data_IF_181413174237
#
_entry.id   IF_181413174237
#
_cell.length_a   1.000
_cell.length_b   1.000
_cell.length_c   1.000
_cell.angle_alpha   90.00
_cell.angle_beta   90.00
_cell.angle_gamma   90.00
#
_symmetry.space_group_name_H-M   'P 1'
#
loop_
_entity.id
_entity.type
_entity.pdbx_description
1 polymer ?
#
# COMPACT_ATOMS: atom_id res chain seq x y z
N UNK A 1 -3.77 9.32 6.77
CA UNK A 1 -3.07 8.18 5.32
C UNK A 1 -3.55 8.97 4.06
N UNK A 2 -2.37 8.88 3.35
CA UNK A 2 -2.74 9.69 2.03
C UNK A 2 -2.77 8.30 0.39
N UNK A 3 -3.49 8.68 -0.05
CA UNK A 3 -4.04 8.25 -1.18
C UNK A 3 -3.95 8.46 -2.40
N UNK A 4 -3.68 7.74 -3.53
CA UNK A 4 -3.41 9.23 -4.88
C UNK A 4 -3.69 7.14 -5.79
N UNK A 5 -5.08 7.65 -6.75
CA UNK A 5 -5.49 6.99 -7.88
C UNK A 5 -5.30 7.85 -9.07
N UNK A 6 -4.37 7.28 -9.99
CA UNK A 6 -4.31 7.94 -11.18
C UNK A 6 -4.45 6.88 -12.04
N UNK A 7 -5.42 7.09 -12.99
CA UNK A 7 -5.68 6.83 -14.41
C UNK A 7 -5.55 7.27 -15.59
N UNK A 8 -5.01 6.61 -17.06
CA UNK A 8 -4.78 7.23 -18.07
C UNK A 8 -4.95 6.39 -18.96
N UNK A 9 -5.01 6.55 -20.54
CA UNK A 9 -5.34 6.01 -21.46
C UNK A 9 -3.68 6.30 -21.91
N UNK A 10 -3.27 5.38 -23.00
CA UNK A 10 -2.57 4.96 -23.66
C UNK A 10 -2.12 4.56 -24.93
N UNK A 11 -1.60 4.61 -26.20
CA UNK A 11 -1.87 3.26 -27.51
C UNK A 11 -1.48 1.79 -27.02
N UNK A 12 -1.39 1.72 -25.98
CA UNK A 12 -0.90 -0.05 -25.72
C UNK A 12 -2.25 -0.17 -25.15
N UNK A 13 -2.88 0.86 -24.47
CA UNK A 13 -4.27 0.14 -23.51
C UNK A 13 -4.70 1.76 -22.58
N UNK A 14 -4.83 0.88 -21.42
CA UNK A 14 -4.98 1.99 -20.22
C UNK A 14 -4.04 1.32 -18.99
N UNK A 15 -3.79 2.26 -18.21
CA UNK A 15 -2.73 2.17 -17.30
C UNK A 15 -3.40 3.12 -16.13
N UNK A 16 -3.36 2.27 -14.75
CA UNK A 16 -3.43 2.70 -13.41
C UNK A 16 -2.92 2.86 -12.85
N UNK A 17 -2.99 3.26 -12.18
CA UNK A 17 -1.85 3.65 -10.35
C UNK A 17 -2.49 3.58 -9.08
N UNK A 18 -2.81 2.80 -8.13
CA UNK A 18 -3.54 3.19 -7.06
C UNK A 18 -1.73 3.12 -5.86
N UNK A 19 -1.96 3.67 -5.12
CA UNK A 19 -0.67 4.43 -3.76
C UNK A 19 -1.47 4.53 -2.61
N UNK A 20 -1.31 4.02 -1.88
CA UNK A 20 -1.43 4.36 0.02
C UNK A 20 -0.08 4.34 0.72
N UNK A 21 -0.39 5.26 1.24
CA UNK A 21 0.73 6.04 1.97
C UNK A 21 0.20 5.94 3.91
N UNK A 22 0.75 5.40 4.74
CA UNK A 22 0.08 5.15 6.01
C UNK A 22 1.05 6.30 6.56
N UNK A 23 0.90 7.19 7.55
CA UNK A 23 1.53 8.55 8.03
C UNK A 23 1.86 8.16 9.28
N UNK A 24 3.13 7.66 9.78
CA UNK A 24 3.42 7.58 11.07
C UNK A 24 4.16 8.77 12.24
N UNK A 25 4.24 8.94 13.28
CA UNK A 25 4.87 9.71 13.81
C UNK A 25 4.30 10.88 14.78
N UNK A 26 2.72 10.71 15.13
CA UNK A 26 2.15 11.88 15.67
C UNK A 26 1.48 12.56 14.39
N UNK A 27 0.25 12.95 14.32
CA UNK A 27 -0.52 13.42 13.04
C UNK A 27 -0.08 14.61 12.42
N UNK A 28 0.33 15.48 12.60
CA UNK A 28 1.21 16.36 11.61
C UNK A 28 2.13 16.03 10.59
N UNK A 29 2.67 15.33 11.40
CA UNK A 29 4.27 14.93 10.84
C UNK A 29 3.86 13.78 9.50
N UNK A 30 3.41 12.65 10.00
CA UNK A 30 3.15 11.49 9.33
C UNK A 30 2.05 11.89 8.13
N UNK A 31 1.23 13.10 8.17
CA UNK A 31 0.81 13.54 6.93
C UNK A 31 1.53 14.27 6.05
N UNK A 32 2.81 14.89 6.52
CA UNK A 32 3.55 15.70 5.71
C UNK A 32 4.54 14.63 5.33
N UNK A 33 4.86 13.38 5.40
CA UNK A 33 5.58 12.69 4.76
C UNK A 33 4.80 11.77 3.87
N UNK A 34 3.76 11.46 3.91
CA UNK A 34 2.40 10.51 3.40
C UNK A 34 2.48 11.74 1.91
N UNK A 35 2.00 12.91 2.28
CA UNK A 35 1.99 13.65 1.53
C UNK A 35 2.76 13.99 0.05
N UNK A 36 4.14 13.76 1.09
CA UNK A 36 5.51 14.43 -0.02
C UNK A 36 5.42 13.00 -0.86
N UNK A 37 5.45 11.54 -0.36
CA UNK A 37 5.87 10.47 -1.25
C UNK A 37 4.65 10.08 -2.17
N UNK A 38 3.02 10.44 -1.61
CA UNK A 38 2.05 10.74 -2.94
C UNK A 38 2.04 11.55 -3.98
N UNK A 39 2.96 13.10 -3.26
CA UNK A 39 3.32 13.91 -4.71
C UNK A 39 4.19 13.71 -5.59
N UNK A 40 5.44 12.58 -4.99
CA UNK A 40 6.29 12.29 -6.14
C UNK A 40 5.77 11.69 -7.29
N UNK A 41 4.65 10.23 -6.60
CA UNK A 41 4.29 9.40 -7.06
C UNK A 41 3.66 9.90 -8.77
N UNK A 42 2.77 11.05 -7.79
CA UNK A 42 1.99 11.79 -9.08
C UNK A 42 2.28 12.24 -10.21
N UNK A 43 3.63 13.31 -9.72
CA UNK A 43 4.92 13.92 -10.54
C UNK A 43 5.05 12.66 -11.28
N UNK A 44 5.58 12.00 -11.00
CA UNK A 44 6.20 10.57 -11.42
C UNK A 44 5.44 9.80 -12.52
N UNK A 45 3.62 9.52 -12.57
CA UNK A 45 3.04 9.26 -13.55
C UNK A 45 2.52 10.30 -14.46
N UNK A 46 2.57 11.96 -13.99
CA UNK A 46 2.04 12.57 -15.03
C UNK A 46 3.68 12.93 -16.15
N UNK A 47 4.72 12.76 -15.76
CA UNK A 47 5.40 13.30 -16.30
C UNK A 47 6.93 12.34 -16.46
N UNK A 48 7.17 11.38 -16.26
CA UNK A 48 7.93 10.57 -16.56
C UNK A 48 7.30 8.97 -17.02
N UNK A 49 6.28 8.78 -16.41
CA UNK A 49 5.37 7.28 -16.83
C UNK A 49 5.47 7.52 -18.66
N UNK A 50 4.79 8.35 -18.99
CA UNK A 50 4.45 8.55 -20.50
C UNK A 50 5.43 8.33 -21.51
N UNK A 51 6.79 8.31 -21.31
CA UNK A 51 8.17 8.16 -21.71
C UNK A 51 8.62 6.18 -21.25
N UNK A 52 7.89 6.26 -20.38
CA UNK A 52 8.18 4.74 -19.94
C UNK A 52 7.07 3.87 -20.52
N UNK A 53 6.28 4.17 -21.36
CA UNK A 53 5.02 3.58 -21.61
C UNK A 53 5.57 3.37 -23.33
N UNK A 54 6.30 4.22 -23.86
CA UNK A 54 6.97 3.64 -25.63
C UNK A 54 7.44 2.57 -25.53
N UNK A 55 8.23 1.86 -24.20
CA UNK A 55 8.75 0.68 -24.64
C UNK A 55 8.61 0.08 -22.55
N UNK A 56 7.28 -0.53 -22.76
CA UNK A 56 7.26 -1.14 -21.06
C UNK A 56 7.78 -1.96 -20.88
N UNK A 57 8.65 -1.86 -19.92
CA UNK A 57 9.24 -2.57 -18.99
C UNK A 57 9.11 -2.52 -16.95
N UNK A 58 8.18 -3.06 -16.62
CA UNK A 58 7.48 -3.35 -15.45
C UNK A 58 8.60 -3.73 -14.32
N UNK A 59 9.71 -4.37 -14.85
CA UNK A 59 11.02 -4.35 -14.18
C UNK A 59 12.14 -3.36 -13.95
N UNK A 60 12.13 -2.22 -15.56
CA UNK A 60 12.45 -1.12 -14.94
C UNK A 60 11.61 0.02 -14.00
N UNK A 61 10.30 0.16 -14.10
CA UNK A 61 9.39 0.47 -13.36
C UNK A 61 9.65 0.73 -12.43
N UNK A 62 9.17 -1.03 -11.94
CA UNK A 62 9.84 -1.31 -10.64
C UNK A 62 11.14 -0.90 -9.45
N UNK A 63 12.21 -1.01 -10.03
CA UNK A 63 13.47 -0.35 -10.21
C UNK A 63 13.55 1.01 -9.99
N UNK A 64 12.96 1.76 -11.26
CA UNK A 64 12.80 3.47 -10.45
C UNK A 64 12.18 3.45 -9.34
N UNK A 65 11.11 2.91 -9.33
CA UNK A 65 10.03 3.15 -7.76
C UNK A 65 11.23 2.71 -6.60
N UNK A 66 11.68 1.62 -6.83
CA UNK A 66 12.50 1.35 -5.76
C UNK A 66 13.51 2.54 -5.48
N UNK A 67 14.37 2.92 -6.30
CA UNK A 67 15.23 4.27 -6.26
C UNK A 67 14.59 5.34 -6.07
N UNK A 68 13.14 5.79 -6.24
CA UNK A 68 12.26 6.50 -5.93
C UNK A 68 12.31 6.55 -4.36
N UNK A 69 11.93 5.90 -3.96
CA UNK A 69 11.74 5.37 -2.61
C UNK A 69 12.43 5.66 -1.32
N UNK A 70 14.17 4.98 -2.20
CA UNK A 70 14.87 5.34 -1.24
C UNK A 70 15.41 6.99 -1.27
N UNK A 71 15.33 7.59 -2.29
CA UNK A 71 15.89 8.83 -2.55
C UNK A 71 15.16 9.87 -1.47
N UNK A 72 13.50 9.45 -1.70
CA UNK A 72 12.64 9.91 -0.56
C UNK A 72 12.74 9.66 0.94
N UNK A 73 13.21 8.77 1.23
CA UNK A 73 13.54 8.28 2.34
C UNK A 73 14.96 9.02 3.04
N UNK A 74 15.83 9.70 2.58
CA UNK A 74 17.03 10.20 2.74
C UNK A 74 16.70 11.70 2.98
N UNK A 75 15.10 11.87 1.97
CA UNK A 75 14.70 13.25 1.95
C UNK A 75 14.31 13.90 3.44
N UNK A 76 13.28 12.79 3.54
CA UNK A 76 12.19 12.92 4.67
C UNK A 76 12.99 12.97 6.04
N UNK A 77 13.97 11.67 6.00
CA UNK A 77 14.71 11.56 7.22
C UNK A 77 15.67 13.09 7.56
N UNK A 78 16.32 13.63 6.61
CA UNK A 78 16.63 14.74 6.80
C UNK A 78 16.28 15.78 7.34
N UNK A 79 15.11 15.96 6.25
CA UNK A 79 13.77 17.08 6.97
C UNK A 79 13.36 16.56 8.39
N UNK A 80 12.90 15.89 8.97
CA UNK A 80 12.88 15.18 9.79
C UNK A 80 13.66 15.62 11.26
N UNK A 81 15.13 15.71 10.76
CA UNK A 81 16.19 15.91 11.48
C UNK A 81 15.75 17.46 12.01
N UNK A 82 15.87 18.27 10.66
CA UNK A 82 15.88 19.41 10.63
C UNK A 82 14.56 20.26 11.38
N UNK A 83 13.30 19.84 11.80
CA UNK A 83 12.00 20.59 11.35
C UNK A 83 11.45 19.45 12.64
N UNK A 84 11.82 18.44 13.33
CA UNK A 84 11.29 17.83 14.48
C UNK A 84 11.88 17.73 15.69
N UNK A 85 11.52 17.64 17.05
CA UNK A 85 11.70 17.76 18.27
C UNK A 85 13.14 16.56 18.42
N UNK A 86 14.30 16.95 19.07
CA UNK A 86 14.60 15.18 19.57
C UNK A 86 13.87 14.29 19.65
N UNK A 87 14.05 13.05 19.47
CA UNK A 87 13.23 11.80 19.66
C UNK A 87 11.93 11.84 18.36
N UNK A 88 11.89 12.42 17.92
CA UNK A 88 10.30 12.28 16.91
C UNK A 88 11.15 12.19 15.65
N UNK A 89 10.08 11.61 15.02
CA UNK A 89 10.84 11.08 13.75
C UNK A 89 9.27 11.23 12.78
N UNK A 90 9.93 11.88 11.25
CA UNK A 90 8.26 11.28 10.46
C UNK A 90 8.67 10.01 9.59
N UNK A 91 7.52 9.47 8.83
CA UNK A 91 7.69 8.75 8.34
C UNK A 91 6.09 7.91 7.91
N UNK A 92 6.61 7.29 6.64
CA UNK A 92 5.12 6.70 6.23
C UNK A 92 5.73 5.35 5.61
N UNK A 93 4.82 4.44 5.50
CA UNK A 93 4.57 3.39 4.76
C UNK A 93 4.36 3.53 2.98
N UNK A 94 4.31 2.55 2.05
CA UNK A 94 4.19 2.61 1.00
C UNK A 94 3.84 1.73 0.27
N UNK A 95 2.47 1.29 -0.05
CA UNK A 95 1.95 0.41 -1.35
C UNK A 95 1.53 1.07 -1.74
N UNK A 96 2.16 1.07 -3.47
CA UNK A 96 1.97 1.30 -4.97
C UNK A 96 1.53 0.14 -5.76
N UNK A 97 0.81 -0.03 -6.32
CA UNK A 97 0.60 -0.92 -7.94
C UNK A 97 0.11 0.06 -9.07
N UNK A 98 1.03 -0.43 -10.02
CA UNK A 98 0.69 0.03 -11.20
C UNK A 98 0.05 -0.93 -12.36
N UNK A 99 -0.77 -0.88 -13.09
CA UNK A 99 -1.39 -1.85 -14.09
C UNK A 99 -1.00 -0.86 -15.01
N UNK A 100 -0.42 -1.96 -16.31
CA UNK A 100 -0.13 -1.73 -17.48
C UNK A 100 -0.65 -2.65 -18.58
N UNK A 101 -1.83 -2.37 -19.45
CA UNK A 101 -2.59 -3.60 -19.84
C UNK A 101 -2.72 -4.36 -18.76
N UNK A 102 -1.84 -6.17 -19.52
CA UNK A 102 -2.50 -7.26 -18.81
C UNK A 102 -1.69 -7.52 -17.76
N UNK A 103 -0.67 -6.88 -17.21
CA UNK A 103 0.06 -6.75 -15.86
C UNK A 103 0.39 -5.76 -15.29
N UNK A 104 0.80 -6.00 -13.91
CA UNK A 104 0.91 -5.01 -13.03
C UNK A 104 2.56 -4.67 -12.26
N UNK A 105 2.83 -4.15 -11.25
CA UNK A 105 4.00 -4.34 -11.04
C UNK A 105 3.32 -3.68 -9.56
N UNK A 106 4.09 -3.82 -8.25
CA UNK A 106 3.91 -3.60 -6.95
C UNK A 106 4.86 -3.22 -6.38
N UNK A 107 5.40 -2.05 -5.72
CA UNK A 107 6.34 -1.65 -5.06
C UNK A 107 5.66 -1.44 -3.62
N UNK A 108 6.32 -2.21 -2.05
CA UNK A 108 5.18 -1.75 -1.26
C UNK A 108 7.30 -1.42 -0.08
N UNK A 109 6.53 -1.07 1.01
CA UNK A 109 7.54 -1.14 2.18
C UNK A 109 6.50 -0.57 3.39
N UNK A 110 6.67 -1.15 4.24
CA UNK A 110 5.69 -1.17 5.56
C UNK A 110 4.87 -2.75 5.70
N UNK A 111 3.54 -1.96 6.12
CA UNK A 111 2.47 -3.14 6.31
C UNK A 111 1.05 -2.75 5.88
N UNK A 112 1.24 -2.21 4.67
CA UNK A 112 -0.19 -1.60 4.13
C UNK A 112 -0.35 -2.82 2.99
N UNK A 113 -1.15 -3.67 2.61
CA UNK A 113 -1.25 -4.47 1.80
C UNK A 113 -1.94 -4.20 0.54
N UNK A 114 -1.34 -5.51 -0.85
CA UNK A 114 -2.26 -5.13 -1.62
C UNK A 114 -2.59 -6.90 -1.49
N UNK A 115 -3.81 -6.75 -1.85
CA UNK A 115 -4.92 -8.37 -1.58
C UNK A 115 -5.01 -8.55 -3.41
N UNK A 116 -5.03 -9.92 -3.65
CA UNK A 116 -5.61 -10.37 -4.98
C UNK A 116 -6.90 -10.93 -4.48
N UNK A 117 -8.19 -10.48 -5.12
CA UNK A 117 -9.48 -11.04 -4.94
C UNK A 117 -9.94 -12.05 -6.28
N UNK A 118 -9.93 -13.10 -6.45
CA UNK A 118 -10.46 -13.85 -7.54
C UNK A 118 -11.51 -14.86 -6.54
N UNK A 119 -11.51 -16.51 -7.43
CA UNK A 119 -12.11 -17.13 -6.07
C UNK A 119 -11.76 -17.59 -4.82
N UNK A 120 -10.64 -16.43 -4.40
CA UNK A 120 -10.17 -16.58 -3.23
C UNK A 120 -9.42 -14.88 -2.98
N UNK A 121 -8.90 -15.42 -1.82
CA UNK A 121 -8.26 -13.43 -1.31
C UNK A 121 -6.58 -13.71 -0.73
N UNK A 122 -5.89 -13.03 -1.75
CA UNK A 122 -4.27 -13.75 -1.26
C UNK A 122 -3.80 -12.12 -1.39
N UNK A 123 -2.97 -12.35 -0.13
CA UNK A 123 -1.96 -11.45 -0.12
C UNK A 123 -0.81 -10.99 -1.17
N UNK A 124 -0.32 -10.00 -1.59
CA UNK A 124 0.69 -10.11 -2.45
C UNK A 124 1.79 -9.61 -1.39
N UNK A 125 1.63 -8.78 -0.89
CA UNK A 125 2.85 -8.16 -0.24
C UNK A 125 3.26 -8.65 1.12
N UNK A 126 4.57 -8.48 1.34
CA UNK A 126 5.16 -9.03 2.44
C UNK A 126 4.67 -8.23 3.58
N UNK A 127 4.26 -8.30 4.88
CA UNK A 127 3.86 -7.78 6.07
C UNK A 127 5.71 -7.43 6.64
N UNK A 128 6.31 -5.86 6.41
CA UNK A 128 7.81 -5.76 6.76
C UNK A 128 7.76 -5.20 8.50
N UNK A 129 7.14 -6.05 9.29
CA UNK A 129 6.79 -5.93 11.01
C UNK A 129 7.74 -6.48 11.34
N UNK A 130 7.99 -6.55 12.61
CA UNK A 130 8.61 -7.22 14.00
C UNK A 130 8.31 -8.52 13.85
N UNK A 131 6.74 -9.19 13.88
CA UNK A 131 6.39 -10.44 14.06
C UNK A 131 6.21 -10.66 12.88
N UNK A 132 6.34 -10.31 11.79
CA UNK A 132 5.83 -11.08 10.25
C UNK A 132 7.42 -11.84 9.81
N UNK A 133 8.61 -10.71 10.15
CA UNK A 133 9.96 -11.26 10.55
C UNK A 133 9.92 -12.85 11.19
N UNK A 134 9.50 -12.75 12.61
CA UNK A 134 9.36 -13.52 13.64
C UNK A 134 8.80 -15.57 13.14
N UNK A 135 7.69 -14.78 12.50
CA UNK A 135 7.26 -15.95 12.07
C UNK A 135 7.97 -16.26 10.95
N UNK A 136 8.39 -15.75 9.70
CA UNK A 136 8.59 -16.51 8.68
C UNK A 136 10.25 -16.87 9.05
N UNK A 137 10.71 -16.89 10.13
CA UNK A 137 12.19 -17.38 10.74
C UNK A 137 12.06 -18.55 11.60
N UNK A 138 10.20 -18.65 11.69
CA UNK A 138 9.85 -19.90 12.98
C UNK A 138 10.09 -20.05 14.23
N UNK A 139 10.43 -18.25 14.49
CA UNK A 139 11.03 -18.15 15.95
C UNK A 139 9.38 -18.05 16.40
N UNK A 140 8.06 -17.54 16.36
CA UNK A 140 6.82 -16.74 16.40
C UNK A 140 6.25 -18.02 15.58
N UNK A 141 4.39 -18.16 16.01
CA UNK A 141 3.34 -18.94 15.53
C UNK A 141 2.83 -17.24 15.05
N UNK A 142 1.99 -17.86 14.17
CA UNK A 142 0.85 -16.74 13.79
C UNK A 142 0.09 -16.12 14.68
N UNK A 143 -0.73 -17.17 15.94
CA UNK A 143 -1.11 -16.91 16.98
C UNK A 143 -0.64 -16.11 18.03
N UNK A 144 0.75 -16.35 18.23
CA UNK A 144 1.42 -15.37 19.37
C UNK A 144 1.85 -14.16 18.82
N UNK A 145 1.99 -13.99 17.17
CA UNK A 145 2.37 -13.24 16.61
C UNK A 145 1.05 -11.74 16.78
N UNK A 146 -0.15 -12.73 16.44
CA UNK A 146 -1.58 -11.45 16.97
C UNK A 146 -1.90 -11.02 17.97
N UNK A 147 -0.90 -11.50 19.11
CA UNK A 147 -1.07 -11.19 20.44
C UNK A 147 0.31 -10.56 20.94
N UNK A 148 1.45 -10.65 20.39
CA UNK A 148 2.27 -9.60 20.80
C UNK A 148 2.35 -7.84 20.60
N UNK A 149 2.88 -7.56 21.72
CA UNK A 149 2.67 -6.12 21.78
C UNK A 149 3.36 -5.55 20.99
N UNK A 150 4.40 -5.75 20.00
CA UNK A 150 4.98 -5.35 18.95
C UNK A 150 4.61 -5.69 17.42
N UNK A 151 3.14 -6.27 17.78
CA UNK A 151 2.64 -6.30 16.57
C UNK A 151 2.70 -5.24 14.98
N UNK A 152 2.53 -3.92 15.65
CA UNK A 152 2.34 -2.98 14.42
C UNK A 152 4.04 -2.56 14.20
N UNK A 153 4.81 -3.03 15.19
CA UNK A 153 6.47 -2.18 15.06
C UNK A 153 6.99 -2.32 13.81
N UNK A 154 6.92 -1.69 12.70
CA UNK A 154 7.48 -1.25 11.43
C UNK A 154 8.88 -2.05 11.87
N UNK A 155 9.68 -2.76 10.93
CA UNK A 155 10.97 -2.73 10.42
C UNK A 155 11.91 -1.99 9.64
N UNK A 156 10.97 -1.29 8.67
CA UNK A 156 11.39 0.06 7.90
C UNK A 156 9.90 0.76 7.36
N UNK A 157 10.39 1.81 7.55
CA UNK A 157 8.97 3.12 6.69
C UNK A 157 9.93 4.10 5.77
N UNK A 158 9.61 4.79 4.90
CA UNK A 158 10.03 5.93 4.75
C UNK A 158 10.19 6.86 5.52
N UNK A 159 11.37 7.51 5.24
CA UNK A 159 11.57 8.96 6.21
C UNK A 159 11.92 8.89 7.77
N UNK A 160 12.23 7.42 8.32
CA UNK A 160 12.49 7.13 9.74
C UNK A 160 13.10 5.75 9.75
N UNK A 161 13.67 5.02 8.42
CA UNK A 161 14.22 4.46 8.71
C UNK A 161 15.37 4.74 8.05
N UNK A 162 16.95 4.29 8.38
CA UNK A 162 18.38 4.55 7.54
C UNK A 162 18.32 4.48 6.29
N UNK A 163 17.63 3.13 6.30
CA UNK A 163 17.57 2.29 5.02
C UNK A 163 16.05 2.00 4.65
N UNK A 164 16.13 2.06 3.43
CA UNK A 164 14.94 1.51 2.66
C UNK A 164 15.07 0.61 1.76
N UNK A 165 14.51 -0.60 2.16
CA UNK A 165 14.72 -1.68 0.90
C UNK A 165 13.05 -2.37 0.38
N UNK A 166 12.78 -1.37 -0.74
CA UNK A 166 11.35 -1.75 -1.16
C UNK A 166 11.27 -3.06 -1.76
N UNK A 167 10.29 -4.08 -1.08
CA UNK A 167 9.61 -5.29 -1.87
C UNK A 167 9.32 -4.57 -3.77
N UNK A 168 9.67 -5.30 -4.12
CA UNK A 168 9.15 -5.27 -5.95
C UNK A 168 8.91 -6.72 -6.57
N UNK A 169 7.22 -6.21 -6.99
CA UNK A 169 6.59 -7.55 -7.57
C UNK A 169 6.23 -7.18 -8.80
N UNK A 170 6.45 -7.85 -9.83
CA UNK A 170 5.31 -7.92 -11.27
C UNK A 170 4.44 -9.23 -11.49
N UNK A 171 3.47 -9.10 -12.36
CA UNK A 171 2.98 -10.13 -12.28
C UNK A 171 2.00 -9.79 -13.56
N UNK A 172 1.21 -11.00 -13.41
CA UNK A 172 0.31 -10.98 -14.70
C UNK A 172 -1.42 -10.18 -14.20
N UNK A 173 -1.90 -9.25 -15.02
CA UNK A 173 -3.20 -9.35 -13.41
C UNK A 173 -4.44 -10.10 -14.22
N UNK A 174 -5.09 -10.63 -13.30
CA UNK A 174 -6.42 -11.46 -13.32
C UNK A 174 -7.77 -10.97 -13.31
N UNK A 175 -8.58 -11.39 -14.00
CA UNK A 175 -9.75 -11.19 -14.17
C UNK A 175 -10.25 -11.03 -12.39
N UNK A 176 -11.11 -10.01 -11.93
CA UNK A 176 -10.97 -9.88 -10.24
C UNK A 176 -10.83 -8.81 -10.04
N UNK A 177 -10.51 -8.73 -8.70
CA UNK A 177 -10.21 -7.58 -8.04
C UNK A 177 -9.20 -7.08 -7.40
N UNK A 178 -8.37 -6.13 -7.01
CA UNK A 178 -7.73 -5.58 -6.63
C UNK A 178 -7.81 -5.08 -5.02
N UNK A 179 -7.25 -5.09 -4.09
CA UNK A 179 -7.41 -4.10 -2.93
C UNK A 179 -6.09 -3.95 -2.50
N UNK A 180 -5.94 -2.64 -1.99
CA UNK A 180 -4.89 -1.89 -1.17
C UNK A 180 -5.75 -1.39 0.31
N UNK A 181 -5.34 -2.03 1.27
CA UNK A 181 -5.26 -1.26 2.79
C UNK A 181 -4.64 -1.05 3.74
N UNK A 182 -4.78 -0.37 4.93
CA UNK A 182 -4.01 -0.01 5.44
C UNK A 182 -4.30 -0.61 6.52
N UNK A 183 -3.27 -0.49 7.59
CA UNK A 183 -3.24 -1.75 9.04
C UNK A 183 -4.69 -1.30 9.65
N UNK A 184 -4.98 -0.50 9.94
CA UNK A 184 -6.69 0.12 10.74
C UNK A 184 -7.45 -0.36 9.70
N UNK A 185 -7.64 -0.88 8.43
CA UNK A 185 -8.90 -0.95 7.80
C UNK A 185 -8.72 -2.52 8.40
N UNK A 186 -7.64 -3.41 8.48
CA UNK A 186 -7.93 -4.92 8.66
C UNK A 186 -7.97 -5.55 10.08
N UNK A 187 -7.04 -4.32 10.93
CA UNK A 187 -7.34 -4.79 12.62
C UNK A 187 -8.58 -5.71 13.07
N UNK A 188 -9.51 -5.09 12.80
CA UNK A 188 -10.91 -5.31 13.69
C UNK A 188 -11.80 -6.19 12.56
N UNK A 189 -10.93 -6.78 11.49
CA UNK A 189 -11.79 -7.40 10.18
C UNK A 189 -11.12 -9.07 10.01
N UNK A 190 -12.06 -9.77 9.74
CA UNK A 190 -10.80 -10.65 8.92
C UNK A 190 -10.97 -11.22 8.13
N UNK A 191 -10.23 -11.87 7.02
CA UNK A 191 -10.35 -12.09 5.86
C UNK A 191 -10.87 -12.16 5.17
N UNK A 192 -11.59 -13.71 5.78
CA UNK A 192 -12.96 -14.13 5.51
C UNK A 192 -14.30 -12.95 5.28
N UNK A 193 -14.34 -12.52 6.21
CA UNK A 193 -15.58 -10.95 6.24
C UNK A 193 -15.00 -10.42 4.74
N UNK A 194 -13.89 -10.03 4.86
CA UNK A 194 -13.11 -9.16 3.54
C UNK A 194 -13.44 -9.50 2.38
N UNK A 195 -13.51 -11.17 2.31
CA UNK A 195 -13.47 -11.45 1.05
C UNK A 195 -15.34 -12.05 1.04
N UNK A 196 -16.10 -12.27 1.56
CA UNK A 196 -17.32 -12.32 1.88
C UNK A 196 -18.05 -11.04 1.00
N UNK A 197 -17.65 -9.97 1.47
CA UNK A 197 -18.49 -8.73 0.67
C UNK A 197 -16.99 -8.61 -0.36
N UNK A 198 -16.25 -8.75 -0.75
CA UNK A 198 -15.24 -8.20 -1.70
C UNK A 198 -14.83 -9.09 -2.85
N UNK A 199 -15.49 -10.54 -2.46
CA UNK A 199 -15.45 -11.24 -3.85
C UNK A 199 -16.23 -10.54 -5.28
N UNK A 200 -15.56 -11.03 -6.64
CA UNK A 200 -15.74 -10.45 -7.72
C UNK A 200 -17.51 -10.19 -7.71
N UNK A 201 -18.37 -11.33 -7.20
CA UNK A 201 -19.36 -11.62 -7.81
C UNK A 201 -20.61 -10.30 -7.00
N UNK A 202 -19.64 -9.34 -5.64
CA UNK A 202 -20.34 -8.95 -5.21
C UNK A 202 -19.75 -7.60 -5.95
N UNK A 203 -18.87 -7.16 -6.52
CA UNK A 203 -18.29 -6.31 -7.69
C UNK A 203 -18.69 -5.98 -8.39
N UNK A 204 -19.69 -6.06 -8.69
CA UNK A 204 -20.36 -6.18 -10.38
C UNK A 204 -20.18 -4.80 -11.12
N UNK A 205 -20.11 -3.82 -10.00
CA UNK A 205 -20.45 -2.43 -10.67
C UNK A 205 -19.77 -1.52 -9.81
N UNK A 206 -19.37 0.29 -9.68
CA UNK A 206 -18.76 1.23 -9.03
C UNK A 206 -19.68 1.41 -8.17
N UNK A 207 -21.09 1.23 -7.86
CA UNK A 207 -22.02 1.58 -7.22
C UNK A 207 -22.03 0.20 -6.13
N UNK A 208 -21.63 -0.79 -6.47
CA UNK A 208 -21.86 -1.96 -5.34
C UNK A 208 -20.23 -2.09 -4.65
N UNK A 209 -19.44 -2.00 -5.56
CA UNK A 209 -18.16 -1.60 -5.03
C UNK A 209 -17.84 -0.51 -3.87
N UNK A 210 -18.17 0.73 -4.33
CA UNK A 210 -18.11 1.77 -3.12
C UNK A 210 -19.05 1.36 -1.96
N UNK A 211 -20.07 0.59 -2.33
CA UNK A 211 -21.32 0.34 -1.02
C UNK A 211 -20.78 -1.01 -0.55
N UNK A 212 -20.08 -2.00 -0.70
CA UNK A 212 -19.79 -3.37 -0.09
C UNK A 212 -18.14 -2.36 0.80
N UNK A 213 -17.16 -1.49 0.29
CA UNK A 213 -16.20 -0.85 0.88
C UNK A 213 -16.22 -0.50 1.63
N UNK A 214 -17.36 1.27 1.68
CA UNK A 214 -18.19 1.60 2.96
C UNK A 214 -18.51 0.74 4.30
N UNK A 215 -19.63 -0.26 3.63
CA UNK A 215 -19.75 -1.01 4.92
C UNK A 215 -19.12 -2.14 5.78
N UNK A 216 -18.03 -2.18 4.72
CA UNK A 216 -16.88 -2.84 5.91
C UNK A 216 -16.40 -2.11 6.28
N UNK A 217 -15.79 -0.30 5.96
CA UNK A 217 -15.01 0.81 6.42
C UNK A 217 -16.21 0.59 7.83
N UNK A 218 -17.68 0.86 8.04
CA UNK A 218 -17.89 0.91 8.79
C UNK A 218 -18.47 0.05 9.98
N UNK A 219 -18.19 -1.22 9.25
CA UNK A 219 -18.11 -3.02 10.43
C UNK A 219 -16.91 -2.37 10.97
N UNK A 220 -15.59 -1.93 10.82
CA UNK A 220 -14.35 -1.43 11.24
C UNK A 220 -14.56 -0.35 12.51
N UNK A 221 -15.32 0.75 11.93
CA UNK A 221 -15.55 1.48 12.61
C UNK A 221 -16.53 1.02 14.20
N UNK A 222 -17.14 0.86 13.73
CA UNK A 222 -18.29 -0.59 14.52
C UNK A 222 -17.65 -1.14 15.86
N UNK A 223 -16.51 -1.62 15.61
CA UNK A 223 -15.89 -2.63 16.44
C UNK A 223 -14.31 -1.85 16.95
N UNK A 224 -14.80 -0.32 16.89
CA UNK A 224 -13.97 0.88 17.76
C UNK A 224 -12.53 0.79 17.10
N UNK A 225 -11.87 0.59 16.23
CA UNK A 225 -11.06 0.92 15.40
C UNK A 225 -10.86 2.64 15.79
N UNK A 226 -9.53 2.60 15.94
CA UNK A 226 -8.79 4.16 15.90
C UNK A 226 -7.77 4.48 15.51
N UNK A 227 -7.55 3.77 14.28
CA UNK A 227 -6.73 3.88 13.35
C UNK A 227 -6.86 4.59 11.94
N UNK A 228 -6.50 5.23 11.52
CA UNK A 228 -6.84 5.71 9.89
C UNK A 228 -7.06 4.49 9.45
N UNK A 229 -8.35 4.75 8.61
CA UNK A 229 -9.17 3.17 7.36
C UNK A 229 -9.02 3.93 6.02
N UNK A 230 -8.58 3.17 5.66
CA UNK A 230 -8.12 3.42 3.77
C UNK A 230 -7.92 2.08 3.33
N UNK A 231 -9.27 2.31 2.53
CA UNK A 231 -8.98 1.08 1.45
C UNK A 231 -9.43 1.91 -0.16
N UNK A 232 -8.65 1.04 -1.21
CA UNK A 232 -8.68 1.13 -2.55
C UNK A 232 -9.18 0.00 -3.51
N UNK A 233 -10.30 -0.37 -3.99
CA UNK A 233 -11.00 -1.46 -4.94
C UNK A 233 -10.54 -1.04 -6.21
N UNK A 234 -9.88 -1.54 -7.05
CA UNK A 234 -10.14 -1.90 -8.14
C UNK A 234 -10.46 -2.98 -8.54
N UNK A 235 -11.52 -3.07 -9.85
CA UNK A 235 -12.03 -4.16 -10.75
C UNK A 235 -10.87 -4.07 -11.87
N UNK A 236 -10.76 -5.78 -12.17
CA UNK A 236 -10.10 -5.85 -13.70
C UNK A 236 -10.90 -6.86 -14.03
N UNK A 237 -10.80 -7.00 -15.29
CA UNK A 237 -12.32 -7.79 -16.64
C UNK A 237 -11.24 -8.74 -17.33
#
# INVERSE_FOLDING_TARGET
>A
TGVLIKHASYDGGEVLLAVICDGMGGLARGELASATVIRAFAKWFDEELPYELENVDLKVIGGKWSLMLKDLNVRILEASKKYCRSGEAMGTTFTGILFVGDQYVIAHVGDTRVYQITSDMKQLTTDQTFVAREVSRGTMTLEQALQDKRRNMLLQCVGASDVVEPQVLTGKTVKGAYMLCSDGFRHEITEREMYESLNPINLMNKKAMHSNAKYLVEQVKSRQEKDNISVVLIRTE
#
